data_IF_757584725619
#
_entry.id   IF_757584725619
#
_cell.length_a   1.000
_cell.length_b   1.000
_cell.length_c   1.000
_cell.angle_alpha   90.00
_cell.angle_beta   90.00
_cell.angle_gamma   90.00
#
_symmetry.space_group_name_H-M   'P 1'
#
loop_
_entity.id
_entity.type
_entity.pdbx_description
1 polymer ?
#
# COMPACT_ATOMS: atom_id res chain seq x y z
N UNK A 1 17.32 -15.04 70.46
CA UNK A 1 16.42 -14.75 70.51
C UNK A 1 17.06 -14.44 68.34
N UNK A 2 16.52 -14.77 67.60
CA UNK A 2 16.72 -14.39 66.03
C UNK A 2 15.65 -13.48 65.75
N UNK A 3 16.25 -11.96 65.22
CA UNK A 3 15.91 -10.85 64.67
C UNK A 3 15.61 -11.63 62.98
N UNK A 4 13.96 -11.95 62.40
CA UNK A 4 14.20 -11.50 61.47
C UNK A 4 14.36 -10.08 60.83
N UNK A 5 15.06 -9.76 59.82
CA UNK A 5 14.75 -8.45 59.08
C UNK A 5 13.69 -8.82 57.94
N UNK A 6 12.77 -8.17 57.67
CA UNK A 6 11.77 -8.50 56.54
C UNK A 6 12.45 -7.46 55.21
N UNK A 7 13.13 -7.48 54.31
CA UNK A 7 13.74 -6.67 53.08
C UNK A 7 12.24 -6.64 52.22
N UNK A 8 11.12 -5.75 52.25
CA UNK A 8 10.48 -5.35 51.15
C UNK A 8 10.53 -4.81 49.91
N UNK A 9 11.34 -5.67 49.29
CA UNK A 9 11.76 -5.21 47.36
C UNK A 9 10.09 -4.32 46.86
N UNK A 10 10.81 -3.48 47.34
CA UNK A 10 9.65 -2.77 46.16
C UNK A 10 10.08 -2.52 45.14
N UNK A 11 9.34 -3.43 44.06
CA UNK A 11 8.65 -3.79 42.45
C UNK A 11 8.31 -2.42 41.91
N UNK A 12 9.31 -1.38 41.56
CA UNK A 12 8.77 -0.09 40.67
C UNK A 12 8.70 -0.65 39.76
N UNK A 13 7.13 -1.18 39.21
CA UNK A 13 6.75 -1.25 37.57
C UNK A 13 6.98 -0.30 36.99
N UNK A 14 7.92 -0.09 36.04
CA UNK A 14 8.24 0.92 35.07
C UNK A 14 6.71 0.44 34.06
N UNK A 15 6.06 1.30 33.89
CA UNK A 15 5.12 1.31 33.13
C UNK A 15 6.07 1.97 31.57
N UNK A 16 6.21 1.21 30.97
CA UNK A 16 6.90 1.54 29.60
C UNK A 16 5.57 2.41 28.82
N UNK A 17 5.28 3.81 29.05
CA UNK A 17 4.58 4.11 27.85
C UNK A 17 4.80 4.17 26.74
N UNK A 18 4.85 3.37 25.56
CA UNK A 18 5.52 3.04 24.84
C UNK A 18 4.80 4.68 23.94
N UNK A 19 5.17 5.44 23.59
CA UNK A 19 4.34 6.33 22.78
C UNK A 19 3.81 6.34 21.88
N UNK A 20 2.56 6.81 21.78
CA UNK A 20 1.51 6.53 20.62
C UNK A 20 1.75 7.49 19.55
N UNK A 21 2.45 6.14 18.58
CA UNK A 21 2.85 6.75 17.16
C UNK A 21 2.17 7.26 15.84
N UNK A 22 0.72 6.87 16.36
CA UNK A 22 -0.43 7.64 15.59
C UNK A 22 -0.90 9.02 16.07
N UNK A 23 -1.26 9.07 14.83
CA UNK A 23 -1.63 11.13 14.79
C UNK A 23 -2.56 10.71 13.36
N UNK A 24 -4.00 10.95 14.05
CA UNK A 24 -5.03 11.28 13.22
C UNK A 24 -4.98 12.89 12.99
N UNK A 25 -5.02 12.81 11.91
CA UNK A 25 -4.77 14.34 10.85
C UNK A 25 -6.42 14.42 10.23
N UNK A 26 -6.93 15.45 10.87
CA UNK A 26 -8.09 15.70 10.24
C UNK A 26 -8.06 17.02 9.02
N UNK A 27 -6.90 17.45 9.27
CA UNK A 27 -6.62 18.23 7.97
C UNK A 27 -6.70 17.64 6.38
N UNK A 28 -6.32 16.59 6.66
CA UNK A 28 -6.30 15.60 5.11
C UNK A 28 -7.59 15.39 5.18
N UNK A 29 -8.74 15.22 5.85
CA UNK A 29 -9.63 15.09 5.76
C UNK A 29 -10.56 16.01 4.98
N UNK A 30 -10.02 16.94 5.36
CA UNK A 30 -10.81 18.57 4.53
C UNK A 30 -10.30 18.75 3.42
N UNK A 31 -8.88 18.13 2.72
CA UNK A 31 -8.73 17.98 1.65
C UNK A 31 -9.31 17.31 1.00
N UNK A 32 -9.92 15.96 1.56
CA UNK A 32 -10.67 14.44 0.82
C UNK A 32 -11.49 15.37 0.18
N UNK A 33 -12.27 16.08 1.43
CA UNK A 33 -13.66 17.11 1.08
C UNK A 33 -13.82 17.95 0.24
N UNK A 34 -12.76 18.96 -0.01
CA UNK A 34 -12.71 19.98 -0.77
C UNK A 34 -12.31 18.98 -2.48
N UNK A 35 -11.60 17.97 -2.51
CA UNK A 35 -11.45 16.88 -3.62
C UNK A 35 -13.02 16.67 -4.37
N UNK A 36 -14.07 16.42 -3.67
CA UNK A 36 -14.88 15.71 -3.53
C UNK A 36 -15.35 14.30 -3.50
N UNK A 37 -14.68 13.61 -2.72
CA UNK A 37 -14.03 12.54 -2.53
C UNK A 37 -14.37 11.87 -1.06
N UNK A 38 -14.68 10.60 -0.51
CA UNK A 38 -14.86 10.14 0.68
C UNK A 38 -13.81 9.21 0.48
N UNK A 39 -12.75 9.16 1.80
CA UNK A 39 -11.66 7.79 1.60
C UNK A 39 -11.00 7.97 2.64
N UNK A 40 -9.66 7.52 2.66
CA UNK A 40 -8.50 7.60 3.89
C UNK A 40 -7.36 7.68 3.26
N UNK A 41 -6.11 8.39 4.15
CA UNK A 41 -4.78 8.62 3.70
C UNK A 41 -4.18 7.79 4.67
N UNK A 42 -3.00 7.21 4.56
CA UNK A 42 -2.25 6.86 5.75
C UNK A 42 -1.00 7.15 5.02
N UNK A 43 -0.49 7.47 5.96
CA UNK A 43 1.50 7.71 5.58
C UNK A 43 2.33 7.33 6.90
N UNK A 44 3.11 6.09 6.79
CA UNK A 44 4.34 5.34 7.43
C UNK A 44 5.11 5.85 7.10
N UNK A 45 5.95 6.46 8.46
CA UNK A 45 7.41 7.07 8.48
C UNK A 45 8.36 5.65 9.02
N UNK A 46 9.11 5.10 7.74
CA UNK A 46 9.63 3.69 8.13
C UNK A 46 10.89 3.49 9.49
N UNK A 47 11.21 5.26 9.66
CA UNK A 47 12.82 5.29 10.48
C UNK A 47 11.73 5.20 12.22
N UNK A 48 10.89 6.34 12.21
CA UNK A 48 10.55 6.29 13.39
C UNK A 48 9.49 5.66 13.87
N UNK A 49 8.88 5.27 12.96
CA UNK A 49 7.25 4.47 13.07
C UNK A 49 6.40 4.92 13.06
N UNK A 50 6.37 6.58 12.90
CA UNK A 50 5.78 7.38 13.07
C UNK A 50 4.12 7.40 12.01
N UNK A 51 3.03 7.20 12.37
CA UNK A 51 1.61 6.25 11.56
C UNK A 51 0.73 7.67 11.62
N UNK A 52 0.73 8.72 10.46
CA UNK A 52 -0.09 9.38 10.17
C UNK A 52 -1.48 8.95 9.28
N UNK A 53 -2.52 9.04 10.20
CA UNK A 53 -4.05 8.73 9.44
C UNK A 53 -4.76 9.73 9.28
N UNK A 54 -5.55 9.75 8.23
CA UNK A 54 -6.73 10.64 8.20
C UNK A 54 -8.12 9.41 7.69
N UNK A 55 -9.03 9.57 8.21
CA UNK A 55 -10.24 8.86 8.45
C UNK A 55 -9.83 6.93 8.83
N UNK A 56 -9.51 7.14 10.33
CA UNK A 56 -9.17 6.15 10.70
C UNK A 56 -10.20 4.39 10.08
N UNK A 57 -11.14 4.74 10.37
CA UNK A 57 -12.49 3.73 10.31
C UNK A 57 -12.42 3.33 9.15
N UNK A 58 -12.41 4.32 8.23
CA UNK A 58 -12.32 4.23 6.67
C UNK A 58 -10.76 2.87 6.33
N UNK A 59 -10.18 3.66 6.62
CA UNK A 59 -8.23 3.40 6.81
C UNK A 59 -8.61 1.37 6.90
N UNK A 60 -9.23 1.33 8.15
CA UNK A 60 -9.11 -0.01 8.91
C UNK A 60 -9.96 -1.08 8.05
N UNK A 61 -11.44 -0.21 8.38
CA UNK A 61 -12.75 -1.48 8.36
C UNK A 61 -13.05 -0.80 7.02
N UNK A 62 -13.04 -0.11 5.99
CA UNK A 62 -13.60 0.12 4.63
C UNK A 62 -12.51 -0.99 3.65
N UNK A 63 -13.06 -1.99 3.31
CA UNK A 63 -12.69 -3.37 2.25
C UNK A 63 -13.36 -2.81 1.04
N UNK A 64 -12.58 -3.14 0.14
CA UNK A 64 -12.59 -2.52 -1.60
C UNK A 64 -12.16 -3.33 -2.68
N UNK A 65 -12.69 -3.43 -3.73
CA UNK A 65 -12.20 -4.34 -4.92
C UNK A 65 -10.47 -3.50 -4.95
N UNK A 66 -9.35 -4.32 -5.08
CA UNK A 66 -8.24 -3.77 -5.31
C UNK A 66 -7.91 -3.13 -6.65
N UNK A 67 -8.90 -3.18 -7.30
CA UNK A 67 -8.65 -2.99 -8.61
C UNK A 67 -7.21 -3.64 -9.21
N UNK A 68 -6.64 -3.00 -10.58
CA UNK A 68 -5.40 -2.85 -11.17
C UNK A 68 -4.33 -2.95 -9.69
N UNK A 69 -4.56 -2.31 -8.99
CA UNK A 69 -3.31 -2.53 -7.74
C UNK A 69 -3.38 -3.71 -6.99
N UNK A 70 -4.43 -5.08 -7.39
CA UNK A 70 -3.71 -6.18 -7.75
C UNK A 70 -2.78 -6.87 -8.20
N UNK A 71 -2.35 -5.90 -9.44
CA UNK A 71 -1.20 -6.61 -10.39
C UNK A 71 -0.16 -6.36 -9.86
N UNK A 72 0.38 -6.19 -8.14
CA UNK A 72 1.03 -6.47 -7.75
C UNK A 72 2.00 -8.13 -7.60
N UNK A 73 0.81 -8.44 -6.81
CA UNK A 73 1.04 -9.82 -6.83
C UNK A 73 0.88 -10.64 -8.43
N UNK A 74 0.69 -10.73 -9.55
CA UNK A 74 0.91 -11.28 -10.53
C UNK A 74 2.16 -10.89 -10.87
N UNK A 75 2.57 -9.55 -11.22
CA UNK A 75 4.14 -8.99 -11.61
C UNK A 75 5.03 -9.94 -10.82
N UNK A 76 4.85 -10.32 -9.48
CA UNK A 76 6.10 -10.75 -8.63
C UNK A 76 5.86 -12.16 -9.17
N UNK A 77 5.06 -13.04 -9.11
CA UNK A 77 4.76 -14.59 -9.43
C UNK A 77 5.32 -14.25 -11.34
N UNK A 78 5.19 -13.69 -12.27
CA UNK A 78 5.37 -13.48 -13.69
C UNK A 78 7.12 -13.40 -13.36
N UNK A 79 7.40 -12.51 -12.74
CA UNK A 79 8.98 -12.34 -12.57
C UNK A 79 9.79 -13.84 -11.91
N UNK A 80 9.07 -14.16 -10.99
CA UNK A 80 9.74 -15.26 -9.99
C UNK A 80 9.84 -16.47 -10.85
N UNK A 81 8.72 -16.69 -11.79
CA UNK A 81 8.59 -17.86 -12.49
C UNK A 81 8.89 -17.74 -13.97
N UNK A 82 9.65 -16.27 -14.57
CA UNK A 82 10.84 -16.14 -16.09
C UNK A 82 9.00 -15.60 -16.80
N UNK A 83 7.92 -15.53 -16.49
CA UNK A 83 7.38 -15.46 -17.88
C UNK A 83 7.43 -13.73 -18.17
N UNK A 84 7.83 -12.91 -17.18
CA UNK A 84 8.25 -11.87 -17.46
C UNK A 84 9.72 -11.83 -17.34
N UNK A 85 10.39 -11.45 -18.41
CA UNK A 85 11.89 -11.32 -18.17
C UNK A 85 12.26 -10.30 -17.58
N UNK A 86 13.60 -10.19 -16.75
CA UNK A 86 13.68 -8.93 -15.47
C UNK A 86 14.64 -7.79 -16.11
N UNK A 87 15.28 -8.49 -17.42
CA UNK A 87 15.76 -7.18 -18.01
C UNK A 87 14.77 -5.99 -19.27
N UNK A 88 13.62 -7.13 -19.12
CA UNK A 88 12.63 -6.23 -20.05
C UNK A 88 11.42 -5.76 -19.29
N UNK A 89 11.54 -5.89 -18.15
CA UNK A 89 10.17 -5.77 -17.55
C UNK A 89 10.63 -3.97 -17.61
N UNK A 90 9.43 -3.38 -17.76
CA UNK A 90 8.77 -2.01 -18.21
C UNK A 90 7.75 -2.13 -17.91
N UNK A 91 7.19 -0.82 -16.77
CA UNK A 91 5.72 -0.06 -16.83
C UNK A 91 4.93 -0.19 -17.55
N UNK A 92 5.85 0.78 -18.54
CA UNK A 92 5.24 1.21 -20.04
C UNK A 92 4.34 -0.30 -20.70
N UNK A 93 4.88 -1.03 -20.72
CA UNK A 93 4.03 -1.91 -21.28
C UNK A 93 3.00 -3.04 -20.85
N UNK A 94 3.35 -2.81 -19.30
CA UNK A 94 2.70 -3.32 -18.11
C UNK A 94 1.41 -2.55 -17.73
N UNK A 95 0.84 -1.60 -18.24
CA UNK A 95 -0.23 -0.94 -17.55
C UNK A 95 -1.21 -0.89 -18.81
N UNK A 96 -1.76 -2.37 -19.18
CA UNK A 96 -3.04 -2.72 -19.30
C UNK A 96 -3.70 -4.17 -18.97
N UNK A 97 -4.91 -3.57 -18.76
CA UNK A 97 -5.75 -4.98 -18.29
C UNK A 97 -5.62 -6.29 -18.79
N UNK A 98 -5.16 -6.02 -20.42
CA UNK A 98 -5.22 -6.95 -21.33
C UNK A 98 -3.78 -7.77 -20.68
N UNK A 99 -2.35 -7.08 -20.90
CA UNK A 99 -1.29 -7.65 -20.60
C UNK A 99 -1.34 -8.47 -19.07
N UNK A 100 -1.97 -7.88 -18.31
CA UNK A 100 -2.42 -8.77 -17.16
C UNK A 100 -3.21 -10.49 -17.01
N UNK A 101 -4.39 -10.11 -17.76
CA UNK A 101 -5.22 -11.21 -18.30
C UNK A 101 -4.56 -11.62 -18.34
N UNK A 102 -3.58 -11.85 -19.55
CA UNK A 102 -2.64 -13.00 -20.41
C UNK A 102 -1.39 -13.16 -19.28
N UNK A 103 -1.26 -12.61 -18.02
CA UNK A 103 -0.18 -13.23 -17.49
C UNK A 103 -0.90 -13.97 -16.19
N UNK A 104 -2.19 -13.31 -15.94
CA UNK A 104 -2.77 -14.05 -14.85
C UNK A 104 -3.26 -15.61 -15.41
N UNK A 105 -3.59 -15.70 -16.71
CA UNK A 105 -4.02 -17.01 -17.56
C UNK A 105 -2.70 -17.94 -17.52
N UNK A 106 -1.56 -17.73 -17.70
CA UNK A 106 -0.33 -18.25 -17.73
C UNK A 106 0.09 -18.58 -16.75
N UNK A 107 -0.55 -17.71 -15.36
CA UNK A 107 0.41 -18.42 -14.00
C UNK A 107 -0.56 -19.26 -13.51
N UNK A 108 -2.28 -19.36 -13.72
CA UNK A 108 -3.01 -20.11 -13.79
C UNK A 108 -3.77 -19.99 -12.41
N UNK A 109 -5.27 -20.09 -12.31
CA UNK A 109 -6.24 -19.90 -11.09
C UNK A 109 -5.06 -20.43 -9.33
N UNK A 110 -5.19 -21.89 -9.67
CA UNK A 110 -4.37 -22.55 -8.35
C UNK A 110 -3.15 -21.72 -8.06
N UNK A 111 -2.37 -21.10 -8.76
CA UNK A 111 -1.49 -20.49 -7.88
C UNK A 111 -1.37 -19.46 -7.70
N UNK A 112 -2.38 -18.35 -8.23
CA UNK A 112 -2.86 -17.34 -7.78
C UNK A 112 -3.49 -17.35 -6.38
N UNK A 113 -4.30 -18.52 -6.47
CA UNK A 113 -5.10 -18.65 -5.05
C UNK A 113 -4.41 -18.95 -4.04
N UNK A 114 -3.05 -19.91 -4.22
CA UNK A 114 -2.04 -20.39 -3.22
C UNK A 114 -1.50 -18.98 -2.44
N UNK A 115 -1.19 -18.19 -3.42
CA UNK A 115 -0.31 -17.30 -3.53
C UNK A 115 -1.06 -15.99 -2.66
N UNK A 116 -1.97 -16.03 -2.57
CA UNK A 116 -3.19 -14.62 -2.23
C UNK A 116 -2.81 -15.43 -1.03
N UNK A 117 -3.73 -16.48 -0.17
CA UNK A 117 -3.36 -17.30 0.61
C UNK A 117 -2.11 -17.78 1.63
N UNK A 118 -1.02 -17.55 0.97
CA UNK A 118 -0.06 -17.60 1.64
C UNK A 118 0.41 -16.14 1.93
N UNK A 119 0.36 -15.02 1.49
CA UNK A 119 0.67 -13.79 1.87
C UNK A 119 -0.55 -13.40 2.41
N UNK A 120 -1.84 -13.91 2.75
CA UNK A 120 -2.62 -12.84 3.24
C UNK A 120 -3.16 -12.29 2.62
N UNK A 121 -3.57 -11.73 1.24
CA UNK A 121 -4.35 -10.72 0.46
C UNK A 121 -5.58 -10.30 0.73
N UNK A 122 -5.66 -9.18 1.36
CA UNK A 122 -7.41 -9.33 1.77
C UNK A 122 -8.34 -10.21 1.98
N UNK A 123 -9.57 -10.17 1.74
CA UNK A 123 -10.69 -11.06 2.01
C UNK A 123 -11.23 -11.20 0.47
N UNK A 124 -11.85 -12.36 1.10
CA UNK A 124 -13.14 -13.33 -0.08
C UNK A 124 -12.27 -14.48 -1.10
N UNK A 125 -13.30 -14.12 -1.78
CA UNK A 125 -12.32 -15.36 -2.91
C UNK A 125 -12.19 -14.93 -4.31
N UNK A 126 -11.34 -15.48 -5.11
CA UNK A 126 -11.06 -15.94 -6.18
C UNK A 126 -12.65 -16.61 -6.86
N UNK A 127 -13.42 -15.41 -7.58
CA UNK A 127 -14.30 -15.87 -8.75
C UNK A 127 -13.85 -16.83 -9.78
N UNK A 128 -14.79 -17.14 -9.99
CA UNK A 128 -14.66 -17.98 -11.84
C UNK A 128 -14.43 -17.11 -12.49
N UNK A 129 -14.10 -15.84 -12.56
CA UNK A 129 -14.23 -15.09 -13.62
C UNK A 129 -12.83 -14.46 -13.42
N UNK A 130 -11.52 -15.30 -13.77
CA UNK A 130 -10.19 -15.18 -13.57
C UNK A 130 -9.51 -14.00 -14.45
N UNK A 131 -10.66 -13.12 -15.70
CA UNK A 131 -10.24 -11.88 -16.41
C UNK A 131 -10.45 -10.39 -15.25
N UNK A 132 -11.83 -10.91 -14.22
CA UNK A 132 -12.36 -9.91 -13.62
C UNK A 132 -12.13 -9.55 -12.10
N UNK A 133 -12.07 -10.80 -10.98
CA UNK A 133 -11.96 -11.02 -9.95
C UNK A 133 -11.20 -9.87 -8.55
N UNK A 134 -10.20 -9.41 -9.64
CA UNK A 134 -9.73 -8.02 -8.86
C UNK A 134 -10.71 -6.75 -8.81
N UNK A 135 -11.76 -7.06 -9.29
CA UNK A 135 -12.59 -5.60 -9.59
C UNK A 135 -14.32 -5.83 -9.44
N UNK A 136 -14.10 -7.54 -9.16
CA UNK A 136 -15.90 -7.86 -9.43
C UNK A 136 -16.17 -7.74 -7.93
N UNK A 137 -15.81 -7.36 -6.95
CA UNK A 137 -15.67 -7.30 -6.10
C UNK A 137 -15.88 -8.80 -4.74
N UNK A 138 -15.78 -9.90 -5.47
CA UNK A 138 -15.27 -11.03 -4.70
C UNK A 138 -14.44 -11.13 -3.98
N UNK A 139 -12.89 -10.37 -4.22
CA UNK A 139 -11.59 -9.97 -3.80
C UNK A 139 -11.60 -8.77 -2.92
N UNK A 140 -11.39 -8.55 -2.05
CA UNK A 140 -11.56 -7.48 -1.14
C UNK A 140 -10.23 -6.94 -0.41
N UNK A 141 -9.59 -5.69 -0.50
CA UNK A 141 -8.88 -5.29 0.74
C UNK A 141 -8.70 -4.13 1.30
N UNK A 142 -8.74 -4.33 2.64
CA UNK A 142 -8.60 -2.87 3.38
C UNK A 142 -6.95 -1.81 2.74
N UNK A 143 -7.24 -0.65 3.19
CA UNK A 143 -5.90 0.53 2.93
C UNK A 143 -4.49 -0.27 3.97
N UNK A 144 -5.00 -0.23 4.92
CA UNK A 144 -4.10 -1.02 6.25
C UNK A 144 -3.54 -2.64 5.45
N UNK A 145 -4.47 -3.01 4.75
CA UNK A 145 -3.43 -4.64 4.30
C UNK A 145 -2.47 -3.71 2.95
N UNK A 146 -3.12 -3.01 2.49
CA UNK A 146 -2.61 -2.21 0.77
C UNK A 146 -1.67 -1.80 1.56
N UNK A 147 -1.08 -0.92 2.22
CA UNK A 147 0.08 -0.61 2.87
C UNK A 147 0.79 -1.02 3.19
N UNK A 148 0.69 -2.67 4.11
CA UNK A 148 1.17 -3.71 4.37
C UNK A 148 1.86 -4.63 3.73
N UNK A 149 1.17 -4.38 2.31
CA UNK A 149 1.85 -5.14 1.31
C UNK A 149 3.23 -4.56 0.52
N UNK A 150 3.00 -2.88 0.36
CA UNK A 150 3.50 -2.15 -0.43
C UNK A 150 5.04 -2.09 0.23
N UNK A 151 4.80 -2.06 2.09
CA UNK A 151 6.27 -2.06 2.81
C UNK A 151 6.61 -3.38 2.46
N UNK A 152 6.13 -4.46 2.39
CA UNK A 152 6.65 -6.18 2.50
C UNK A 152 7.18 -6.55 1.12
N UNK A 153 6.78 -5.89 0.12
CA UNK A 153 7.51 -6.27 -0.75
C UNK A 153 8.81 -4.64 -1.39
N UNK A 154 8.89 -3.65 -0.60
CA UNK A 154 9.67 -2.95 -0.20
C UNK A 154 10.82 -3.29 0.20
N UNK A 155 10.87 -4.29 1.57
CA UNK A 155 11.81 -4.55 2.18
C UNK A 155 11.99 -6.38 1.86
N UNK A 156 11.43 -6.75 0.90
CA UNK A 156 11.73 -8.15 0.28
C UNK A 156 11.58 -8.95 0.95
N UNK A 157 10.32 -9.10 2.20
CA UNK A 157 9.86 -10.23 2.91
C UNK A 157 8.48 -10.48 2.69
N UNK A 158 7.85 -10.99 0.91
CA UNK A 158 7.20 -11.63 0.60
C UNK A 158 7.65 -12.51 -0.43
N UNK A 159 7.45 -13.62 -0.25
CA UNK A 159 7.73 -15.06 -0.66
C UNK A 159 7.93 -15.05 -2.26
N UNK A 160 8.64 -14.21 -2.40
CA UNK A 160 9.43 -14.00 -3.65
C UNK A 160 11.15 -13.80 -3.48
N UNK A 161 11.73 -14.23 -4.77
CA UNK A 161 12.74 -13.53 -4.90
C UNK A 161 13.45 -12.54 -4.65
N UNK A 162 14.74 -12.52 -4.12
CA UNK A 162 14.72 -10.56 -3.75
C UNK A 162 15.10 -10.42 -4.81
N UNK A 163 15.45 -10.71 -5.96
CA UNK A 163 15.82 -9.92 -7.61
C UNK A 163 14.58 -9.64 -8.32
N UNK A 164 13.32 -10.69 -7.53
CA UNK A 164 12.04 -9.92 -8.66
C UNK A 164 10.94 -9.10 -7.70
N UNK A 165 11.79 -8.80 -6.39
CA UNK A 165 10.80 -8.06 -5.52
C UNK A 165 11.51 -6.41 -6.00
N UNK A 166 13.34 -6.85 -6.09
CA UNK A 166 14.31 -5.36 -7.27
C UNK A 166 13.83 -4.68 -8.22
N UNK A 167 13.06 -5.34 -9.00
CA UNK A 167 13.03 -5.28 -10.45
C UNK A 167 11.70 -4.74 -10.00
N UNK A 168 10.47 -5.31 -9.53
CA UNK A 168 9.45 -4.91 -9.61
C UNK A 168 9.38 -3.41 -8.80
N UNK A 169 10.11 -3.10 -7.65
CA UNK A 169 10.79 -1.65 -7.22
C UNK A 169 11.02 -0.98 -8.17
N UNK A 170 11.74 -0.84 -9.02
CA UNK A 170 12.20 -0.11 -10.31
C UNK A 170 11.27 0.39 -11.52
N UNK A 171 10.05 -0.82 -11.51
CA UNK A 171 9.09 -1.07 -12.39
C UNK A 171 7.99 0.14 -11.50
N UNK A 172 7.64 0.37 -10.43
CA UNK A 172 6.48 1.45 -10.29
C UNK A 172 7.84 2.55 -9.38
N UNK A 173 8.62 3.15 -9.57
CA UNK A 173 9.14 4.26 -9.80
C UNK A 173 8.68 5.16 -10.90
N UNK A 174 8.27 6.50 -10.43
CA UNK A 174 7.73 7.17 -11.43
C UNK A 174 8.31 8.63 -11.70
N UNK A 175 8.28 8.93 -10.43
CA UNK A 175 9.65 10.47 -10.25
C UNK A 175 10.84 9.81 -9.53
N UNK A 176 11.90 10.68 -10.27
CA UNK A 176 13.48 10.78 -9.68
C UNK A 176 13.54 12.47 -9.86
N UNK A 177 14.04 13.21 -8.85
CA UNK A 177 14.74 13.84 -8.63
C UNK A 177 15.83 14.13 -7.62
N UNK A 178 16.68 15.31 -7.60
CA UNK A 178 17.80 15.35 -6.30
C UNK A 178 16.77 15.46 -5.05
N UNK A 179 16.02 15.53 -4.34
CA UNK A 179 15.13 15.97 -3.58
C UNK A 179 14.24 14.53 -3.21
N UNK A 180 13.49 13.46 -3.94
CA UNK A 180 13.16 12.48 -3.73
C UNK A 180 12.77 11.71 -5.06
N UNK A 181 12.38 10.23 -4.50
CA UNK A 181 12.24 9.26 -5.65
C UNK A 181 10.43 9.23 -5.43
N UNK A 182 9.82 9.09 -6.15
CA UNK A 182 8.53 8.84 -6.29
C UNK A 182 8.19 7.33 -6.48
N UNK A 183 7.75 6.82 -6.07
CA UNK A 183 7.45 5.06 -6.38
C UNK A 183 5.64 4.88 -6.45
N UNK A 184 4.78 4.77 -7.01
CA UNK A 184 3.41 4.32 -6.86
C UNK A 184 3.01 3.47 -8.29
N UNK A 185 1.60 2.85 -7.94
CA UNK A 185 0.63 2.17 -8.38
C UNK A 185 -0.96 2.70 -8.29
N UNK A 186 -1.18 2.97 -9.88
CA UNK A 186 -2.55 3.66 -9.25
C UNK A 186 -3.66 2.76 -9.98
N UNK A 187 -4.94 3.09 -9.30
CA UNK A 187 -5.98 1.94 -9.63
C UNK A 187 -7.41 2.76 -9.86
N UNK A 188 -8.21 2.99 -10.55
CA UNK A 188 -8.89 4.02 -10.46
C UNK A 188 -10.57 2.98 -12.12
N UNK A 189 -11.35 2.53 -10.92
CA UNK A 189 -12.66 2.72 -11.82
C UNK A 189 -13.92 3.19 -11.73
N UNK A 190 -13.97 3.71 -12.74
CA UNK A 190 -14.91 4.54 -13.40
C UNK A 190 -16.27 4.15 -13.06
N UNK A 191 -16.82 2.98 -12.92
CA UNK A 191 -18.15 2.64 -12.53
C UNK A 191 -18.60 2.29 -11.39
N UNK A 192 -17.36 2.06 -10.16
CA UNK A 192 -17.74 2.55 -8.72
C UNK A 192 -17.41 3.66 -8.40
N UNK A 193 -16.01 4.54 -9.21
CA UNK A 193 -15.52 5.84 -9.07
C UNK A 193 -14.60 5.15 -7.67
N UNK A 194 -13.92 3.92 -7.52
CA UNK A 194 -13.18 3.85 -6.31
C UNK A 194 -11.34 3.95 -6.96
N UNK A 195 -10.94 4.36 -6.37
CA UNK A 195 -9.45 4.92 -6.97
C UNK A 195 -8.69 4.37 -5.58
N UNK A 196 -7.60 3.82 -5.77
CA UNK A 196 -6.47 3.11 -4.90
C UNK A 196 -5.16 4.28 -5.33
N UNK A 197 -4.36 5.04 -4.69
CA UNK A 197 -2.78 5.49 -5.00
C UNK A 197 -2.21 4.36 -3.30
N UNK A 198 -1.05 3.53 -4.11
CA UNK A 198 -0.67 2.99 -2.95
C UNK A 198 1.45 3.19 -3.70
N UNK A 199 1.89 3.28 -2.61
CA UNK A 199 3.09 2.93 -2.66
C UNK A 199 4.36 3.95 -1.98
N UNK A 200 5.60 3.97 -2.08
CA UNK A 200 6.62 5.08 -0.96
C UNK A 200 7.38 5.98 -1.48
N UNK A 201 7.60 7.00 -0.67
CA UNK A 201 8.49 7.97 -1.21
C UNK A 201 9.65 7.77 -0.30
N UNK A 202 11.05 8.22 -0.93
CA UNK A 202 12.43 8.16 -0.16
C UNK A 202 13.12 9.38 -0.43
N UNK A 203 13.05 9.79 0.39
CA UNK A 203 13.93 11.60 0.38
C UNK A 203 14.65 11.16 1.74
N UNK A 204 15.92 11.87 1.24
CA UNK A 204 17.33 11.83 2.10
C UNK A 204 17.75 10.68 3.05
N UNK A 205 17.59 9.10 2.59
CA UNK A 205 17.45 8.16 2.82
C UNK A 205 16.38 8.05 4.71
N UNK A 206 15.26 8.70 4.41
CA UNK A 206 14.15 7.99 4.70
C UNK A 206 13.33 7.07 4.00
N UNK A 207 12.25 6.53 4.29
CA UNK A 207 11.20 6.09 3.59
C UNK A 207 10.04 6.36 4.07
N UNK A 208 9.51 6.76 3.04
CA UNK A 208 7.79 7.08 4.12
C UNK A 208 6.73 5.93 2.61
N UNK A 209 6.06 4.63 3.68
CA UNK A 209 5.08 3.93 2.73
C UNK A 209 3.58 5.24 2.81
N UNK A 210 3.07 5.27 2.04
CA UNK A 210 1.70 5.87 1.60
C UNK A 210 0.50 4.96 1.16
N UNK A 211 -0.74 5.18 1.76
CA UNK A 211 -1.88 4.86 1.27
C UNK A 211 -2.84 5.72 0.67
N UNK A 212 -3.85 5.72 -0.23
CA UNK A 212 -4.89 7.14 -0.58
C UNK A 212 -5.53 6.04 -1.23
N UNK A 213 -6.81 5.85 -0.51
CA UNK A 213 -8.13 5.25 -1.12
C UNK A 213 -9.41 6.25 -1.30
N UNK A 214 -9.73 6.47 -2.22
CA UNK A 214 -11.35 7.12 -1.84
C UNK A 214 -12.25 6.83 -2.84
N UNK A 215 -13.42 6.94 -2.92
CA UNK A 215 -14.42 6.74 -3.72
C UNK A 215 -15.19 8.42 -3.87
N UNK A 216 -15.32 8.55 -5.19
CA UNK A 216 -15.98 10.02 -5.71
C UNK A 216 -17.55 9.68 -6.01
N UNK A 217 -17.62 10.96 -5.59
CA UNK A 217 -19.52 11.21 -5.84
C UNK A 217 -19.27 10.96 -7.51
N UNK A 218 -18.22 11.44 -8.58
CA UNK A 218 -18.30 12.33 -9.87
C UNK A 218 -17.13 10.91 -10.17
N UNK A 219 -16.71 10.81 -11.81
CA UNK A 219 -16.24 10.22 -12.70
C UNK A 219 -14.16 11.26 -12.46
N UNK A 220 -14.99 12.66 -13.08
CA UNK A 220 -13.80 13.57 -13.22
C UNK A 220 -12.98 13.54 -11.32
N UNK A 221 -13.63 13.46 -10.17
CA UNK A 221 -12.61 13.44 -9.25
C UNK A 221 -11.83 11.94 -9.44
N UNK A 222 -12.09 10.96 -9.93
CA UNK A 222 -11.09 9.76 -10.12
C UNK A 222 -10.11 9.74 -10.59
N UNK A 223 -9.97 10.96 -11.80
CA UNK A 223 -9.03 10.79 -12.30
C UNK A 223 -7.83 11.65 -11.92
N UNK A 224 -8.23 12.64 -10.72
CA UNK A 224 -7.11 13.59 -10.29
C UNK A 224 -5.90 12.45 -8.52
N UNK A 225 -6.05 11.32 -8.78
CA UNK A 225 -5.90 10.83 -7.44
C UNK A 225 -4.46 10.98 -7.11
N UNK A 226 -3.16 10.81 -8.47
CA UNK A 226 -2.13 11.55 -8.22
C UNK A 226 -2.40 12.89 -7.86
N UNK A 227 -2.76 13.69 -8.44
CA UNK A 227 -2.57 15.35 -8.20
C UNK A 227 -2.75 15.31 -6.47
N UNK A 228 -3.79 14.69 -6.11
CA UNK A 228 -4.55 14.88 -4.95
C UNK A 228 -3.52 14.38 -3.92
N UNK A 229 -3.08 12.98 -4.18
CA UNK A 229 -1.63 12.60 -3.06
C UNK A 229 -0.67 13.23 -3.13
N UNK A 230 -0.24 14.05 -4.07
CA UNK A 230 1.00 15.19 -4.10
C UNK A 230 0.61 16.45 -3.22
N UNK A 231 -0.75 16.66 -3.62
CA UNK A 231 -1.23 17.87 -3.18
C UNK A 231 -1.29 17.78 -1.13
N UNK A 232 -1.57 16.32 -0.91
CA UNK A 232 -1.20 15.47 0.96
C UNK A 232 -0.08 15.77 1.06
N UNK A 233 0.86 15.05 0.71
CA UNK A 233 2.20 15.05 0.54
C UNK A 233 3.05 16.12 1.29
N UNK A 234 2.75 17.09 -0.03
CA UNK A 234 3.46 18.73 0.09
C UNK A 234 2.68 19.49 1.14
N UNK A 235 1.69 19.24 1.59
CA UNK A 235 1.01 19.71 2.66
C UNK A 235 1.73 19.12 4.38
N UNK A 236 1.90 18.14 4.07
CA UNK A 236 2.52 17.18 4.79
C UNK A 236 4.13 17.51 4.83
N UNK A 237 4.78 17.88 4.14
CA UNK A 237 6.44 18.12 3.87
C UNK A 237 7.53 17.58 3.10
N UNK A 238 6.52 16.76 2.87
CA UNK A 238 7.05 15.90 1.94
C UNK A 238 7.57 16.58 0.14
N UNK A 239 8.33 15.95 -0.59
CA UNK A 239 8.31 16.39 -2.01
C UNK A 239 9.46 17.40 -2.09
N UNK A 240 10.13 17.70 -1.00
CA UNK A 240 10.80 19.16 -1.03
C UNK A 240 11.67 18.96 -0.78
N UNK A 241 12.92 17.91 -0.49
CA UNK A 241 14.18 17.55 0.01
C UNK A 241 14.64 17.62 1.55
N UNK A 242 13.60 18.05 2.33
CA UNK A 242 13.98 18.79 3.53
C UNK A 242 13.70 17.68 5.30
N UNK A 243 13.34 16.42 4.15
CA UNK A 243 12.92 15.40 5.79
C UNK A 243 14.28 14.57 5.57
#
# INVERSE_FOLDING_TARGET
>A
MKKYIFAVLLSAGMFACSPNNVTIDSSIVKILDSAGVVGSFALLENGSGKFTIANLSHYKDTASSPLSSFFILPSLIALDKGIINHNQASWASMDSTSYYQNIITQIGRQTIIKTIDSIRYGKGVVSANMNEFWKDGSLTITADEQLGLIKRAFFKELPFQKRSQEVFRKMILKEENSNYKLSYLTAADSTTNNTWVIGYEEENTHIYFFVLHTTSKTAAATNNSVALLKKILLQQGFLQGLR
#
